data_IF_946088702462
#
_entry.id   IF_946088702462
#
_cell.length_a   1.000
_cell.length_b   1.000
_cell.length_c   1.000
_cell.angle_alpha   90.00
_cell.angle_beta   90.00
_cell.angle_gamma   90.00
#
_symmetry.space_group_name_H-M   'P 1'
#
loop_
_entity.id
_entity.type
_entity.pdbx_description
1 polymer ?
#
# COMPACT_ATOMS: atom_id res chain seq x y z
N UNK A 1 -18.44 40.10 28.95
CA UNK A 1 -17.76 39.26 28.31
C UNK A 1 -17.45 40.00 27.17
N UNK A 2 -16.55 40.37 26.42
CA UNK A 2 -16.40 41.25 25.06
C UNK A 2 -16.74 40.35 24.01
N UNK A 3 -17.17 41.25 22.93
CA UNK A 3 -17.60 40.62 21.62
C UNK A 3 -16.05 40.03 20.96
N UNK A 4 -15.59 39.58 20.78
CA UNK A 4 -14.10 38.74 20.20
C UNK A 4 -13.60 37.90 20.87
N UNK A 5 -13.85 37.70 22.03
CA UNK A 5 -13.66 36.65 22.85
C UNK A 5 -13.56 34.85 22.13
N UNK A 6 -14.48 35.14 21.86
CA UNK A 6 -15.35 33.53 20.63
C UNK A 6 -13.73 33.92 19.56
N UNK A 7 -13.97 35.02 19.00
CA UNK A 7 -12.93 34.87 17.89
C UNK A 7 -11.65 34.82 17.96
N UNK A 8 -11.09 35.28 18.87
CA UNK A 8 -9.54 34.97 19.52
C UNK A 8 -9.52 33.56 19.67
N UNK A 9 -10.44 32.60 20.90
CA UNK A 9 -10.15 31.68 20.65
C UNK A 9 -10.05 30.72 19.51
N UNK A 10 -11.26 31.15 18.69
CA UNK A 10 -11.07 29.84 17.12
C UNK A 10 -9.93 30.59 16.79
N UNK A 11 -9.44 31.51 16.33
CA UNK A 11 -8.17 31.83 15.51
C UNK A 11 -6.95 31.35 16.29
N UNK A 12 -7.04 31.43 17.93
CA UNK A 12 -5.96 30.66 18.19
C UNK A 12 -6.26 29.05 17.90
N UNK A 13 -6.91 28.12 17.96
CA UNK A 13 -7.66 27.00 17.72
C UNK A 13 -7.03 26.25 16.08
N UNK A 14 -6.79 27.59 15.07
CA UNK A 14 -6.63 27.50 13.84
C UNK A 14 -5.33 28.01 13.96
N UNK A 15 -4.47 28.71 14.34
CA UNK A 15 -3.12 28.69 14.02
C UNK A 15 -2.27 28.39 14.83
N UNK A 16 -2.55 27.88 15.86
CA UNK A 16 -1.96 27.09 16.55
C UNK A 16 -1.43 25.24 15.63
N UNK A 17 -2.19 25.43 14.91
CA UNK A 17 -2.25 24.02 13.91
C UNK A 17 -1.20 24.31 12.79
N UNK A 18 -1.07 25.01 12.43
CA UNK A 18 -0.74 26.12 11.13
C UNK A 18 1.14 26.19 11.66
N UNK A 19 2.04 25.72 10.35
CA UNK A 19 3.24 26.11 10.56
C UNK A 19 4.18 27.50 11.07
N UNK A 20 4.99 27.68 11.80
CA UNK A 20 5.13 28.75 12.90
C UNK A 20 5.46 30.30 11.91
N UNK A 21 5.69 30.15 10.59
CA UNK A 21 6.04 31.32 9.69
C UNK A 21 4.85 31.28 9.07
N UNK A 22 3.80 30.85 9.35
CA UNK A 22 2.32 31.42 8.73
C UNK A 22 1.44 31.93 9.69
N UNK A 23 1.42 31.51 10.71
CA UNK A 23 0.62 32.26 11.95
C UNK A 23 0.09 33.11 12.00
N UNK A 24 1.08 34.01 12.36
CA UNK A 24 0.55 35.73 12.51
C UNK A 24 0.05 36.38 11.26
N UNK A 25 0.53 35.83 10.16
CA UNK A 25 -0.36 36.33 8.91
C UNK A 25 -1.92 35.57 8.36
N UNK A 26 -2.06 34.52 8.93
CA UNK A 26 -3.03 33.78 8.96
C UNK A 26 -4.05 34.30 10.17
N UNK A 27 -3.78 34.52 11.45
CA UNK A 27 -4.75 34.85 12.11
C UNK A 27 -5.04 36.36 12.14
N UNK A 28 -4.14 37.33 11.54
CA UNK A 28 -4.52 38.28 11.07
C UNK A 28 -5.66 38.63 10.02
N UNK A 29 -5.72 37.61 9.20
CA UNK A 29 -6.46 37.40 7.67
C UNK A 29 -7.81 37.07 8.37
N UNK A 30 -7.76 35.98 9.34
CA UNK A 30 -9.01 35.95 10.26
C UNK A 30 -9.73 36.54 10.84
N UNK A 31 -9.15 37.18 11.74
CA UNK A 31 -9.58 38.23 12.23
C UNK A 31 -10.34 39.58 11.52
N UNK A 32 -9.90 39.31 10.50
CA UNK A 32 -10.48 40.64 9.30
C UNK A 32 -11.75 39.99 8.73
N UNK A 33 -11.40 38.76 8.01
CA UNK A 33 -12.47 37.96 7.52
C UNK A 33 -13.94 38.07 8.54
N UNK A 34 -13.72 37.48 9.84
CA UNK A 34 -14.50 37.26 10.71
C UNK A 34 -15.20 38.41 11.18
N UNK A 35 -14.02 39.74 11.63
CA UNK A 35 -15.17 40.85 12.07
C UNK A 35 -15.95 42.02 10.79
N UNK A 36 -15.49 41.35 9.76
CA UNK A 36 -16.00 41.96 8.24
C UNK A 36 -17.29 41.37 8.24
N UNK A 37 -17.46 39.88 7.65
CA UNK A 37 -18.55 39.38 8.03
C UNK A 37 -19.15 39.85 8.92
N UNK A 38 -18.70 40.01 10.36
CA UNK A 38 -20.07 40.32 11.64
C UNK A 38 -20.80 41.34 11.27
N UNK A 39 -19.82 42.20 11.06
CA UNK A 39 -20.21 44.00 10.51
C UNK A 39 -21.27 43.76 9.78
N UNK A 40 -21.02 43.00 8.56
CA UNK A 40 -21.82 42.85 7.11
C UNK A 40 -23.52 42.64 7.46
N UNK A 41 -23.17 41.71 8.32
CA UNK A 41 -24.73 41.40 9.25
C UNK A 41 -25.84 41.75 9.46
N UNK A 42 -25.37 43.49 9.58
CA UNK A 42 -26.12 44.19 10.27
C UNK A 42 -27.04 43.54 11.82
N UNK A 43 -26.69 42.98 12.16
CA UNK A 43 -27.69 41.73 13.41
C UNK A 43 -27.89 42.75 14.69
N UNK A 44 -29.00 42.81 15.30
CA UNK A 44 -29.42 43.69 16.66
C UNK A 44 -28.30 43.45 17.77
N UNK A 45 -27.64 41.87 17.63
CA UNK A 45 -26.98 41.62 18.61
C UNK A 45 -25.49 41.05 18.10
N UNK A 46 -24.42 41.77 18.26
CA UNK A 46 -23.22 41.53 17.81
C UNK A 46 -22.69 39.92 18.53
N UNK A 47 -23.22 39.76 18.95
CA UNK A 47 -22.60 38.23 19.79
C UNK A 47 -23.33 37.29 18.84
N UNK A 48 -24.80 37.14 18.89
CA UNK A 48 -25.43 36.69 18.44
C UNK A 48 -24.90 36.33 16.82
N UNK A 49 -24.15 37.63 15.98
CA UNK A 49 -23.53 37.32 14.99
C UNK A 49 -22.32 36.40 14.94
N UNK A 50 -21.57 36.98 15.80
CA UNK A 50 -20.09 36.28 16.02
C UNK A 50 -20.38 34.55 15.93
N UNK A 51 -21.44 33.90 17.07
CA UNK A 51 -21.52 32.79 17.39
C UNK A 51 -21.91 32.58 15.83
N UNK A 52 -22.75 32.92 14.81
CA UNK A 52 -23.63 32.34 13.61
C UNK A 52 -22.22 32.72 12.65
N UNK A 53 -21.43 33.12 12.60
CA UNK A 53 -20.39 33.32 11.87
C UNK A 53 -19.62 32.56 11.62
N UNK A 54 -18.45 32.32 13.10
CA UNK A 54 -17.92 31.19 13.62
C UNK A 54 -18.61 29.42 13.28
N UNK A 55 -19.99 29.29 13.28
CA UNK A 55 -20.58 27.95 13.00
C UNK A 55 -20.71 28.04 11.90
N UNK A 56 -20.86 28.67 10.63
CA UNK A 56 -20.66 29.10 9.42
C UNK A 56 -19.06 28.09 8.89
N UNK A 57 -17.94 29.06 9.61
CA UNK A 57 -16.59 28.64 9.08
C UNK A 57 -16.56 27.40 9.76
N UNK A 58 -17.41 26.67 10.66
CA UNK A 58 -17.13 25.55 10.71
C UNK A 58 -15.88 25.16 11.84
N UNK A 59 -15.71 23.83 11.82
CA UNK A 59 -14.21 23.39 13.05
C UNK A 59 -13.35 23.71 12.65
N UNK A 60 -12.83 24.43 13.51
CA UNK A 60 -11.33 24.95 13.52
C UNK A 60 -10.45 24.39 12.72
N UNK A 61 -10.44 22.72 13.28
CA UNK A 61 -9.52 21.87 12.78
C UNK A 61 -9.60 21.82 10.66
N UNK A 62 -10.72 21.56 10.17
CA UNK A 62 -11.04 21.61 8.96
C UNK A 62 -10.54 23.22 8.48
N UNK A 63 -11.08 24.24 9.06
CA UNK A 63 -10.48 25.72 8.88
C UNK A 63 -8.47 25.76 8.61
N UNK A 64 -8.08 24.92 9.61
CA UNK A 64 -7.19 25.03 9.37
C UNK A 64 -6.00 24.12 8.14
N UNK A 65 -7.02 22.69 8.06
CA UNK A 65 -6.27 22.41 7.06
C UNK A 65 -6.50 23.23 5.64
N UNK A 66 -6.89 24.01 5.13
CA UNK A 66 -7.51 24.88 4.07
C UNK A 66 -6.62 25.30 4.18
N UNK A 67 -5.75 26.14 5.20
CA UNK A 67 -4.34 26.72 4.95
C UNK A 67 -3.30 25.98 4.84
N UNK A 68 -3.49 25.03 5.66
CA UNK A 68 -2.29 24.20 5.32
C UNK A 68 -1.90 22.92 3.75
N UNK A 69 -3.04 23.15 3.36
CA UNK A 69 -2.84 22.47 2.14
C UNK A 69 -3.34 20.47 2.60
N UNK A 70 -2.96 20.52 3.93
CA UNK A 70 -3.05 19.24 4.36
C UNK A 70 -3.89 18.19 4.27
N UNK A 71 -4.20 17.31 3.59
CA UNK A 71 -5.35 16.25 3.77
C UNK A 71 -5.89 15.89 5.12
N UNK A 72 -6.73 16.23 5.76
CA UNK A 72 -7.10 15.64 6.87
C UNK A 72 -7.66 13.78 6.65
N UNK A 73 -7.79 13.16 5.35
CA UNK A 73 -7.47 11.68 5.10
C UNK A 73 -6.26 11.55 4.71
N UNK A 74 -5.87 10.28 4.91
CA UNK A 74 -5.23 9.10 5.07
C UNK A 74 -4.96 8.97 3.40
N UNK A 75 -6.26 8.56 2.77
CA UNK A 75 -6.12 8.54 1.56
C UNK A 75 -7.15 9.33 1.03
N UNK A 76 -7.04 10.38 -0.01
CA UNK A 76 -7.72 11.44 -0.53
C UNK A 76 -9.21 10.54 -0.99
N UNK A 77 -10.11 11.50 -1.56
CA UNK A 77 -11.20 10.67 -2.47
C UNK A 77 -11.04 11.15 -3.97
N UNK A 78 -9.86 11.12 -4.31
CA UNK A 78 -9.35 10.19 -5.67
C UNK A 78 -8.97 8.89 -5.68
N UNK A 79 -8.43 8.47 -4.74
CA UNK A 79 -7.79 7.33 -4.57
C UNK A 79 -8.70 6.13 -3.68
N UNK A 80 -9.30 6.76 -3.34
CA UNK A 80 -10.55 6.28 -2.38
C UNK A 80 -11.36 4.56 -2.96
N UNK A 81 -12.00 4.71 -4.42
CA UNK A 81 -12.57 3.80 -4.87
C UNK A 81 -11.99 2.55 -5.18
N UNK A 82 -10.42 3.35 -5.66
CA UNK A 82 -9.53 2.62 -6.45
C UNK A 82 -8.84 1.07 -5.08
N UNK A 83 -8.76 2.18 -3.68
CA UNK A 83 -8.51 1.93 -2.71
C UNK A 83 -9.81 0.58 -2.13
N UNK A 84 -10.69 0.74 -1.70
CA UNK A 84 -11.70 -0.07 -1.79
C UNK A 84 -12.18 -1.08 -2.88
N UNK A 85 -11.93 -1.14 -4.12
CA UNK A 85 -11.63 -1.66 -4.66
C UNK A 85 -10.63 -3.09 -5.10
N UNK A 86 -9.50 -2.57 -4.47
CA UNK A 86 -8.61 -3.36 -4.49
C UNK A 86 -8.76 -3.94 -3.03
N UNK A 87 -8.91 -3.17 -1.80
CA UNK A 87 -8.89 -4.20 -0.67
C UNK A 87 -10.37 -5.31 -0.85
N UNK A 88 -11.31 -5.06 -1.65
CA UNK A 88 -12.16 -5.86 -1.84
C UNK A 88 -11.44 -7.45 -2.61
N UNK A 89 -10.84 -7.31 -3.56
CA UNK A 89 -10.49 -8.36 -4.54
C UNK A 89 -8.99 -8.92 -3.40
N UNK A 90 -8.49 -8.39 -2.65
CA UNK A 90 -7.79 -8.72 -2.16
C UNK A 90 -7.79 -10.06 -0.97
N UNK A 91 -9.06 -9.41 -0.04
CA UNK A 91 -9.75 -9.88 0.76
C UNK A 91 -10.83 -10.79 0.58
N UNK A 92 -11.66 -11.46 -0.61
CA UNK A 92 -12.93 -11.46 -1.10
C UNK A 92 -12.08 -13.27 -2.19
N UNK A 93 -11.14 -12.36 -2.65
CA UNK A 93 -10.38 -13.41 -3.75
C UNK A 93 -8.76 -14.21 -2.90
N UNK A 94 -7.94 -13.41 -3.42
CA UNK A 94 -6.79 -13.90 -3.56
C UNK A 94 -6.25 -14.11 -1.43
N UNK A 95 -7.01 -13.76 -0.74
CA UNK A 95 -6.82 -14.05 1.12
C UNK A 95 -7.63 -15.49 1.43
N UNK A 96 -8.96 -15.33 1.04
CA UNK A 96 -9.12 -17.21 1.02
C UNK A 96 -8.65 -18.05 0.04
N UNK A 97 -8.07 -17.51 -1.07
CA UNK A 97 -7.72 -19.02 -1.69
C UNK A 97 -5.85 -19.47 -1.62
N UNK A 98 -5.24 -18.23 -0.97
CA UNK A 98 -3.89 -18.47 -0.04
C UNK A 98 -4.48 -19.26 1.63
N UNK A 99 -5.60 -19.09 2.11
CA UNK A 99 -5.96 -19.80 3.03
C UNK A 99 -6.17 -21.01 3.27
N UNK A 100 -7.34 -21.27 1.49
CA UNK A 100 -7.50 -22.77 1.57
C UNK A 100 -6.59 -23.64 0.96
N UNK A 101 -5.38 -22.99 0.25
CA UNK A 101 -4.36 -23.62 -0.26
C UNK A 101 -3.45 -24.09 0.85
N UNK A 102 -3.35 -23.60 2.20
CA UNK A 102 -2.88 -23.60 3.56
C UNK A 102 -3.44 -24.91 3.89
N UNK A 103 -4.13 -24.49 3.81
CA UNK A 103 -5.16 -25.26 5.10
C UNK A 103 -5.24 -26.63 4.27
N UNK A 104 -5.56 -27.17 3.00
CA UNK A 104 -5.55 -28.20 2.22
C UNK A 104 -4.07 -28.62 2.19
N UNK A 105 -3.18 -28.39 2.29
CA UNK A 105 -1.53 -28.55 2.36
C UNK A 105 -1.84 -29.74 3.72
N UNK A 106 -2.20 -28.93 4.64
CA UNK A 106 -2.10 -28.98 6.23
C UNK A 106 -2.51 -30.36 6.27
N UNK A 107 -4.10 -30.26 5.80
CA UNK A 107 -4.97 -31.72 5.75
C UNK A 107 -4.38 -32.60 5.26
N UNK A 108 -3.77 -32.33 4.29
CA UNK A 108 -2.96 -33.63 3.27
C UNK A 108 -1.81 -33.96 4.10
N UNK A 109 -1.09 -33.75 5.01
CA UNK A 109 -0.20 -34.37 5.95
C UNK A 109 -0.92 -34.54 7.39
N UNK A 110 -1.44 -33.90 7.95
CA UNK A 110 -2.15 -33.99 9.02
C UNK A 110 -3.74 -34.52 8.91
N UNK A 111 -4.08 -36.06 9.58
CA UNK A 111 -5.40 -36.38 9.55
C UNK A 111 -6.63 -35.22 10.66
N UNK A 112 -5.21 -34.40 11.52
CA UNK A 112 -6.00 -33.26 12.15
C UNK A 112 -6.51 -32.20 11.58
N UNK A 113 -8.23 -32.32 11.49
CA UNK A 113 -8.71 -31.04 10.95
C UNK A 113 -8.62 -29.81 11.69
N UNK A 114 -8.70 -30.34 13.45
CA UNK A 114 -9.16 -28.98 14.36
C UNK A 114 -7.52 -28.31 13.94
N UNK A 115 -6.14 -29.02 13.95
CA UNK A 115 -5.21 -28.10 13.69
C UNK A 115 -4.98 -27.32 12.33
N UNK A 116 -5.32 -27.97 11.31
CA UNK A 116 -5.71 -27.46 10.27
C UNK A 116 -6.44 -26.22 9.88
N UNK A 117 -7.49 -25.95 10.73
CA UNK A 117 -8.93 -24.99 10.52
C UNK A 117 -7.95 -23.59 12.01
N UNK A 118 -7.20 -24.61 12.48
CA UNK A 118 -6.38 -23.40 13.57
C UNK A 118 -5.50 -22.63 12.68
N UNK A 119 -4.43 -23.69 12.07
CA UNK A 119 -3.62 -22.75 11.17
C UNK A 119 -4.27 -21.73 10.06
N UNK A 120 -5.43 -22.28 9.26
CA UNK A 120 -6.24 -21.44 8.68
C UNK A 120 -6.62 -20.02 9.21
N UNK A 121 -7.28 -20.17 10.25
CA UNK A 121 -7.65 -19.06 10.84
C UNK A 121 -6.49 -18.15 11.37
N UNK A 122 -5.42 -18.77 11.66
CA UNK A 122 -4.26 -17.55 12.27
C UNK A 122 -3.36 -17.03 10.48
N UNK A 123 -3.09 -17.64 9.66
CA UNK A 123 -3.16 -17.02 8.27
C UNK A 123 -4.35 -16.33 7.65
N UNK A 124 -5.28 -16.90 7.72
CA UNK A 124 -6.47 -15.42 7.38
C UNK A 124 -6.16 -14.18 8.23
N UNK A 125 -5.86 -13.90 9.11
CA UNK A 125 -5.75 -13.10 10.53
C UNK A 125 -4.11 -11.89 10.43
N UNK A 126 -3.20 -13.23 10.10
CA UNK A 126 -2.14 -12.61 9.86
C UNK A 126 -1.93 -12.07 8.10
N UNK A 127 -2.05 -12.71 7.68
CA UNK A 127 -1.80 -12.49 6.21
C UNK A 127 -2.58 -11.30 5.32
N UNK A 128 -3.73 -11.38 6.10
CA UNK A 128 -5.48 -10.44 5.72
C UNK A 128 -4.59 -9.13 6.69
N UNK A 129 -4.27 -8.77 7.90
CA UNK A 129 -3.69 -7.37 8.44
C UNK A 129 -2.66 -7.13 8.17
N UNK A 130 -2.07 -8.36 7.14
CA UNK A 130 -0.34 -7.13 6.42
C UNK A 130 -1.24 -7.30 5.07
N UNK A 131 -2.15 -7.77 4.03
CA UNK A 131 -2.66 -7.01 3.00
C UNK A 131 -3.21 -5.97 3.14
N UNK A 132 -4.13 -5.61 4.25
CA UNK A 132 -4.84 -4.13 4.95
C UNK A 132 -3.24 -3.09 5.14
N UNK A 133 -2.52 -3.91 6.07
CA UNK A 133 -1.07 -2.48 6.13
C UNK A 133 -0.64 -2.16 5.03
N UNK A 134 -0.22 -3.04 3.91
CA UNK A 134 0.47 -2.66 2.72
C UNK A 134 -0.05 -1.81 1.79
N UNK A 135 -1.28 -2.05 1.47
CA UNK A 135 -2.18 -1.55 0.79
C UNK A 135 -2.72 -0.40 1.32
N UNK A 136 -2.89 -0.10 2.67
CA UNK A 136 -3.08 1.12 3.32
C UNK A 136 -1.72 1.97 3.22
N UNK A 137 -0.42 1.49 3.48
CA UNK A 137 0.68 2.36 3.72
C UNK A 137 0.64 2.73 1.67
N UNK A 138 0.65 1.60 1.12
CA UNK A 138 1.03 1.92 -0.38
C UNK A 138 0.44 3.03 -0.96
N UNK A 139 -1.23 3.25 -0.58
CA UNK A 139 -2.00 4.13 -0.90
C UNK A 139 -1.79 5.52 0.10
N UNK A 140 -1.63 5.10 1.07
CA UNK A 140 -1.08 6.47 2.07
C UNK A 140 -0.03 7.54 1.36
N UNK A 141 1.27 6.48 0.83
CA UNK A 141 2.19 6.98 0.31
C UNK A 141 2.05 7.54 -0.71
N UNK A 142 1.50 7.05 -1.90
CA UNK A 142 0.94 7.75 -3.53
C UNK A 142 0.51 8.64 -2.78
N UNK A 143 -0.73 8.90 -2.05
CA UNK A 143 -1.27 10.44 -2.01
C UNK A 143 -0.37 11.12 -1.66
N UNK A 144 0.72 10.86 -0.12
CA UNK A 144 1.76 11.92 0.17
C UNK A 144 2.69 12.28 -0.94
N UNK A 145 2.91 11.71 -1.90
CA UNK A 145 3.63 11.61 -3.10
C UNK A 145 3.32 12.72 -4.21
N UNK A 146 1.56 12.39 -4.13
CA UNK A 146 1.02 13.05 -5.08
C UNK A 146 0.73 14.74 -4.91
N UNK A 147 0.32 14.66 -3.73
CA UNK A 147 0.47 16.28 -2.86
C UNK A 147 1.89 16.93 -2.68
N UNK A 148 2.54 16.53 -2.72
CA UNK A 148 4.66 17.34 -2.88
C UNK A 148 4.83 17.22 -3.84
N UNK A 149 4.21 16.89 -5.09
CA UNK A 149 4.22 17.05 -6.01
C UNK A 149 3.61 18.41 -7.05
N UNK A 150 2.48 18.34 -6.31
CA UNK A 150 1.52 19.31 -6.76
C UNK A 150 0.38 19.08 -7.85
N UNK A 151 0.47 17.26 -7.68
CA UNK A 151 -0.41 16.81 -8.86
C UNK A 151 -2.04 16.97 -7.91
N UNK A 152 -2.23 17.07 -7.35
CA UNK A 152 -3.78 17.18 -6.46
C UNK A 152 -4.31 18.70 -6.23
N UNK A 153 -3.04 19.55 -6.57
CA UNK A 153 -3.58 21.02 -6.63
C UNK A 153 -4.67 21.17 -8.17
N UNK A 154 -5.75 22.13 -7.66
CA UNK A 154 -7.02 22.04 -8.71
C UNK A 154 -6.27 22.12 -10.39
N UNK A 155 -5.60 21.46 -11.08
CA UNK A 155 -6.14 21.39 -12.48
C UNK A 155 -7.86 22.32 -12.76
N UNK A 156 -7.55 23.50 -13.03
CA UNK A 156 -9.35 23.80 -13.32
C UNK A 156 -9.88 22.67 -13.98
N UNK A 157 -10.41 21.56 -13.45
CA UNK A 157 -11.06 20.83 -14.66
C UNK A 157 -12.04 21.45 -15.70
N UNK A 158 -12.08 21.28 -16.76
CA UNK A 158 -12.34 21.08 -17.94
C UNK A 158 -13.56 19.85 -18.35
N UNK A 159 -14.42 20.38 -18.99
CA UNK A 159 -15.02 19.30 -20.07
C UNK A 159 -14.25 18.11 -20.70
N UNK A 160 -13.10 19.15 -21.43
CA UNK A 160 -12.17 18.21 -22.15
C UNK A 160 -11.81 17.58 -21.42
N UNK A 161 -11.58 16.99 -20.25
CA UNK A 161 -10.46 16.25 -18.96
C UNK A 161 -11.21 14.92 -18.43
N UNK A 162 -12.65 14.87 -19.30
CA UNK A 162 -13.59 13.88 -19.72
C UNK A 162 -12.67 12.82 -19.78
N UNK A 163 -12.69 11.69 -19.28
CA UNK A 163 -12.26 10.38 -20.30
C UNK A 163 -13.38 10.04 -21.68
N UNK A 164 -12.31 9.48 -22.53
CA UNK A 164 -13.60 8.32 -23.10
C UNK A 164 -13.67 7.69 -23.03
N UNK A 165 -15.52 7.55 -23.29
CA UNK A 165 -16.39 6.18 -22.72
C UNK A 165 -15.68 5.29 -23.20
N UNK A 166 -14.84 4.82 -24.66
CA UNK A 166 -14.45 3.80 -24.96
C UNK A 166 -13.17 3.15 -24.27
N UNK A 167 -12.20 4.17 -23.37
CA UNK A 167 -11.39 3.74 -22.88
C UNK A 167 -11.52 3.67 -21.21
N UNK A 168 -11.54 2.87 -20.74
CA UNK A 168 -11.60 2.75 -19.35
C UNK A 168 -10.64 2.80 -19.11
N UNK A 169 -10.46 3.64 -17.95
CA UNK A 169 -9.04 3.80 -17.41
C UNK A 169 -9.07 2.89 -16.96
N UNK A 170 -7.65 2.08 -17.22
CA UNK A 170 -7.02 0.72 -17.15
C UNK A 170 -5.69 1.44 -16.51
N UNK A 171 -5.18 2.53 -16.92
CA UNK A 171 -3.64 3.15 -16.28
C UNK A 171 -3.41 3.30 -14.90
N UNK A 172 -3.94 4.07 -14.36
CA UNK A 172 -4.20 4.33 -12.88
C UNK A 172 -3.66 2.94 -11.58
N UNK A 173 -4.82 2.69 -12.37
CA UNK A 173 -5.86 1.28 -11.15
C UNK A 173 -4.49 0.38 -11.60
N UNK A 174 -4.20 -0.47 -13.08
CA UNK A 174 -3.49 -0.95 -12.53
C UNK A 174 -1.74 -0.90 -12.20
N UNK A 175 -1.14 0.48 -12.32
CA UNK A 175 -0.41 0.94 -11.87
C UNK A 175 -0.05 0.45 -10.59
N UNK A 176 -1.08 1.04 -9.80
CA UNK A 176 -1.34 0.95 -8.11
C UNK A 176 -1.28 -0.29 -8.04
N UNK A 177 -2.15 -1.22 -8.66
CA UNK A 177 -2.33 -3.02 -8.19
C UNK A 177 -0.79 -3.50 -8.48
N UNK A 178 -0.09 -3.22 -9.25
CA UNK A 178 1.05 -3.85 -9.16
C UNK A 178 1.88 -3.12 -8.23
N UNK A 179 2.08 -1.80 -7.79
CA UNK A 179 3.10 -1.33 -6.44
C UNK A 179 2.56 -1.84 -5.39
N UNK A 180 1.46 -2.46 -5.44
CA UNK A 180 0.83 -2.83 -3.93
C UNK A 180 1.16 -4.39 -3.49
N UNK A 181 0.57 -5.25 -5.05
CA UNK A 181 1.61 -6.66 -5.50
C UNK A 181 3.17 -6.61 -4.94
N UNK A 182 3.92 -5.78 -5.64
CA UNK A 182 5.20 -6.23 -4.95
C UNK A 182 5.36 -5.77 -4.07
N UNK A 183 5.21 -4.53 -3.19
CA UNK A 183 5.31 -4.19 -1.98
C UNK A 183 4.34 -5.30 -0.98
N UNK A 184 3.61 -5.92 -1.18
CA UNK A 184 3.01 -7.00 -0.20
C UNK A 184 3.89 -8.44 -0.71
N UNK A 185 4.77 -8.74 -1.52
CA UNK A 185 5.49 -9.65 -1.92
C UNK A 185 6.69 -9.25 -1.33
N UNK A 186 6.97 -7.90 -1.14
CA UNK A 186 8.23 -7.50 -0.09
C UNK A 186 7.97 -8.11 1.41
N UNK A 187 7.15 -7.04 1.37
CA UNK A 187 6.77 -7.30 2.83
C UNK A 187 6.21 -8.78 3.51
N UNK A 188 5.74 -9.76 2.63
CA UNK A 188 5.53 -11.38 3.12
C UNK A 188 7.12 -12.28 3.33
N UNK A 189 8.06 -11.74 2.25
CA UNK A 189 9.20 -12.39 2.14
C UNK A 189 10.21 -11.41 3.58
N UNK A 190 9.72 -10.74 4.01
CA UNK A 190 11.03 -9.88 5.29
C UNK A 190 9.99 -10.62 6.55
N UNK A 191 8.41 -10.48 6.13
CA UNK A 191 7.47 -10.93 7.56
C UNK A 191 7.95 -12.46 8.09
N UNK A 192 7.64 -12.89 7.02
CA UNK A 192 8.07 -15.20 6.78
C UNK A 192 9.69 -15.25 7.86
N UNK A 193 10.32 -14.39 7.83
CA UNK A 193 11.96 -14.50 8.57
C UNK A 193 11.63 -13.82 9.62
N UNK A 194 11.16 -12.80 9.83
CA UNK A 194 10.91 -12.42 10.97
C UNK A 194 10.07 -13.14 11.87
N UNK A 195 9.14 -13.52 11.58
CA UNK A 195 7.20 -14.33 12.43
C UNK A 195 8.06 -15.70 12.52
N UNK A 196 8.88 -16.67 11.49
CA UNK A 196 9.17 -17.99 11.74
C UNK A 196 7.61 -19.32 11.58
N UNK A 197 6.52 -18.19 11.02
CA UNK A 197 5.20 -18.46 11.16
C UNK A 197 4.77 -20.35 11.17
N UNK A 198 5.95 -21.21 11.00
CA UNK A 198 5.22 -22.72 10.84
C UNK A 198 5.94 -23.28 12.30
N UNK A 199 5.23 -24.18 12.31
CA UNK A 199 5.75 -24.86 13.52
C UNK A 199 5.36 -26.47 13.47
N UNK A 200 7.03 -27.09 12.80
CA UNK A 200 7.22 -28.27 12.77
C UNK A 200 7.08 -29.12 14.36
N UNK A 201 6.49 -30.25 14.38
CA UNK A 201 6.08 -31.48 15.39
C UNK A 201 7.21 -31.96 15.33
N UNK A 202 8.23 -31.85 16.28
CA UNK A 202 9.85 -32.60 16.05
C UNK A 202 9.39 -34.32 16.40
N UNK A 203 10.22 -35.33 15.68
CA UNK A 203 9.81 -36.78 16.03
C UNK A 203 9.95 -37.24 17.75
N UNK A 204 9.77 -36.72 18.54
CA UNK A 204 9.92 -36.97 19.82
C UNK A 204 8.84 -36.37 20.85
N UNK A 205 8.96 -36.26 21.98
CA UNK A 205 7.80 -36.81 23.19
C UNK A 205 7.46 -35.02 22.57
N UNK A 206 6.06 -34.89 23.13
CA UNK A 206 5.26 -33.71 22.90
C UNK A 206 6.09 -32.48 23.58
N UNK A 207 6.82 -31.84 22.69
CA UNK A 207 7.52 -30.40 23.34
C UNK A 207 8.70 -29.69 22.23
N UNK A 208 8.95 -30.85 21.15
CA UNK A 208 10.49 -30.58 21.39
C UNK A 208 10.33 -30.31 19.17
N UNK A 209 9.30 -29.36 18.97
CA UNK A 209 8.94 -28.93 18.34
C UNK A 209 9.28 -27.23 18.34
N UNK A 210 10.04 -27.12 16.58
CA UNK A 210 10.54 -25.71 16.02
C UNK A 210 10.24 -25.06 15.55
N UNK A 211 9.77 -23.69 14.97
CA UNK A 211 9.50 -22.79 14.50
C UNK A 211 10.32 -22.52 13.17
N UNK A 212 9.36 -22.88 12.01
CA UNK A 212 10.34 -23.22 10.96
C UNK A 212 10.13 -21.55 9.82
N UNK A 213 11.09 -21.72 9.00
CA UNK A 213 10.74 -20.20 8.52
C UNK A 213 10.62 -21.32 6.90
N UNK A 214 9.62 -20.51 5.88
CA UNK A 214 9.58 -21.07 4.77
C UNK A 214 10.35 -21.34 3.14
N UNK A 215 10.90 -20.09 3.46
CA UNK A 215 12.52 -19.84 2.97
C UNK A 215 13.26 -20.38 3.13
N UNK A 216 14.20 -20.91 2.37
CA UNK A 216 15.67 -21.82 2.77
C UNK A 216 16.77 -21.12 3.60
N UNK A 217 16.77 -21.18 4.88
CA UNK A 217 17.69 -19.89 5.75
C UNK A 217 18.82 -19.67 5.07
N UNK A 218 19.54 -20.31 4.38
CA UNK A 218 21.45 -20.07 3.48
C UNK A 218 20.78 -18.85 2.06
N UNK A 219 19.25 -18.63 2.14
CA UNK A 219 19.00 -17.67 1.06
C UNK A 219 19.59 -16.28 1.69
N UNK A 220 18.91 -15.51 3.06
CA UNK A 220 19.39 -14.70 4.10
C UNK A 220 21.11 -14.49 3.89
N UNK A 221 22.27 -15.65 3.39
CA UNK A 221 23.37 -15.27 3.23
C UNK A 221 23.66 -14.60 2.67
N UNK A 222 22.83 -14.44 1.20
CA UNK A 222 23.47 -13.85 -0.02
C UNK A 222 22.07 -13.64 -1.50
N UNK A 223 21.15 -14.69 -1.70
CA UNK A 223 20.17 -14.45 -2.56
C UNK A 223 19.37 -13.56 -2.57
N UNK A 224 19.00 -13.49 -1.51
CA UNK A 224 17.30 -12.88 -0.93
C UNK A 224 17.46 -11.49 -1.06
N UNK A 225 19.01 -10.94 -1.04
CA UNK A 225 18.86 -8.89 -0.63
C UNK A 225 18.88 -8.64 -2.27
N UNK A 226 19.39 -9.26 -3.99
CA UNK A 226 19.21 -8.65 -4.51
C UNK A 226 18.05 -8.91 -5.06
N UNK A 227 16.53 -9.92 -4.61
CA UNK A 227 15.40 -10.38 -5.09
C UNK A 227 14.77 -9.06 -4.27
N UNK A 228 15.18 -8.78 -2.86
CA UNK A 228 14.91 -7.16 -2.28
C UNK A 228 14.77 -6.22 -2.75
N UNK A 229 15.65 -6.08 -3.04
CA UNK A 229 16.44 -4.90 -3.81
C UNK A 229 15.78 -4.61 -5.13
N UNK A 230 15.07 -5.80 -6.07
CA UNK A 230 14.99 -5.88 -7.08
C UNK A 230 13.24 -5.18 -6.64
N UNK A 231 12.63 -6.03 -5.52
CA UNK A 231 11.19 -5.68 -5.29
C UNK A 231 11.27 -4.41 -4.61
N UNK A 232 12.29 -3.49 -4.00
CA UNK A 232 11.85 -2.36 -3.56
C UNK A 232 12.04 -1.32 -4.60
N UNK A 233 12.82 -1.99 -5.83
CA UNK A 233 12.72 -0.71 -6.58
C UNK A 233 11.90 -0.65 -7.48
N UNK A 234 11.34 -2.06 -7.82
CA UNK A 234 10.16 -2.18 -8.89
C UNK A 234 8.24 -1.40 -7.88
N UNK A 235 8.93 -1.27 -6.42
CA UNK A 235 7.72 -0.93 -5.88
C UNK A 235 8.11 0.99 -6.00
N UNK A 236 9.30 1.56 -5.78
CA UNK A 236 9.74 2.89 -6.23
C UNK A 236 9.48 3.36 -7.43
N UNK A 237 9.84 2.66 -8.47
CA UNK A 237 9.42 2.89 -9.90
C UNK A 237 8.38 2.96 -10.04
N UNK A 238 7.32 1.48 -9.54
CA UNK A 238 5.91 1.95 -10.04
C UNK A 238 5.09 3.14 -9.21
N UNK A 239 5.68 3.58 -7.92
CA UNK A 239 5.35 5.07 -7.54
C UNK A 239 5.57 5.93 -8.59
N UNK A 240 6.53 6.14 -9.12
CA UNK A 240 7.07 7.58 -9.52
C UNK A 240 6.28 7.40 -10.73
N UNK A 241 6.00 6.06 -11.53
CA UNK A 241 4.92 6.16 -12.90
C UNK A 241 3.38 6.08 -12.59
N UNK A 242 3.18 5.93 -11.71
CA UNK A 242 1.65 6.71 -10.92
C UNK A 242 1.86 7.89 -10.77
N UNK A 243 2.69 8.76 -10.17
CA UNK A 243 2.63 10.04 -10.24
C UNK A 243 3.16 11.10 -11.52
N UNK A 244 3.98 10.29 -12.37
CA UNK A 244 4.20 10.80 -13.51
C UNK A 244 3.01 10.29 -14.61
N UNK A 245 1.89 10.25 -14.61
CA UNK A 245 0.66 9.86 -15.04
C UNK A 245 1.27 8.63 -16.15
N UNK A 246 2.64 7.89 -16.35
CA UNK A 246 2.02 7.26 -17.16
C UNK A 246 3.97 6.75 -17.34
N UNK A 247 4.33 5.85 -18.03
CA UNK A 247 5.77 5.64 -18.78
C UNK A 247 6.12 6.37 -19.33
N UNK A 248 7.91 7.02 -19.12
CA UNK A 248 8.44 7.57 -19.58
C UNK A 248 9.92 6.25 -20.41
N UNK A 249 10.50 6.67 -21.25
CA UNK A 249 11.58 5.90 -21.16
C UNK A 249 12.70 5.54 -20.41
N UNK A 250 12.88 6.35 -19.47
CA UNK A 250 14.03 6.50 -18.28
C UNK A 250 13.17 5.86 -17.21
N UNK A 251 11.65 5.56 -17.33
CA UNK A 251 11.17 4.95 -16.21
C UNK A 251 10.87 3.62 -16.84
N UNK A 252 11.04 3.28 -17.83
CA UNK A 252 11.04 1.89 -18.27
C UNK A 252 12.29 1.13 -18.66
N UNK A 253 13.24 2.02 -18.58
CA UNK A 253 14.76 1.42 -18.42
C UNK A 253 15.26 1.64 -17.06
N UNK A 254 15.05 1.67 -15.87
CA UNK A 254 15.50 1.64 -14.27
C UNK A 254 14.09 0.47 -14.02
N UNK A 255 12.56 0.62 -14.34
CA UNK A 255 12.08 -0.90 -13.97
C UNK A 255 12.47 -2.04 -14.87
N UNK A 256 13.07 -2.05 -16.25
CA UNK A 256 13.93 -3.30 -16.74
C UNK A 256 14.93 -3.42 -15.93
N UNK A 257 15.76 -2.77 -15.11
CA UNK A 257 16.95 -3.24 -14.26
C UNK A 257 16.59 -3.41 -13.14
N UNK A 258 15.28 -2.93 -12.07
CA UNK A 258 14.87 -3.54 -10.96
C UNK A 258 14.25 -5.11 -11.33
N UNK A 259 13.46 -4.99 -12.43
CA UNK A 259 12.98 -6.20 -12.97
C UNK A 259 14.03 -7.44 -12.92
N UNK A 260 14.83 -7.16 -13.84
CA UNK A 260 16.15 -7.92 -13.67
C UNK A 260 16.48 -8.31 -12.72
N UNK A 261 17.04 -7.65 -11.72
CA UNK A 261 17.13 -7.54 -10.24
C UNK A 261 16.52 -8.57 -9.26
N UNK A 262 15.50 -8.34 -9.57
CA UNK A 262 14.20 -9.34 -8.81
C UNK A 262 14.34 -10.78 -9.68
N UNK A 263 14.09 -10.92 -10.64
CA UNK A 263 13.53 -11.67 -11.68
C UNK A 263 14.75 -12.99 -12.11
N UNK A 264 16.13 -12.52 -11.50
CA UNK A 264 16.89 -13.30 -12.46
C UNK A 264 17.47 -14.15 -11.44
N UNK A 265 17.77 -13.53 -9.99
CA UNK A 265 17.73 -14.31 -8.53
C UNK A 265 17.16 -14.73 -8.74
N UNK A 266 16.15 -14.89 -8.70
CA UNK A 266 14.28 -15.39 -8.21
C UNK A 266 14.34 -16.88 -9.42
N UNK A 267 14.54 -16.13 -10.23
CA UNK A 267 14.64 -17.78 -11.41
C UNK A 267 15.91 -18.67 -11.13
N UNK A 268 16.92 -18.03 -10.44
CA UNK A 268 18.23 -18.78 -10.84
C UNK A 268 18.14 -19.77 -9.20
N UNK A 269 17.32 -19.41 -7.89
CA UNK A 269 17.47 -19.73 -6.64
C UNK A 269 16.14 -20.88 -6.89
N UNK A 270 14.82 -20.53 -7.66
CA UNK A 270 14.35 -21.70 -8.33
C UNK A 270 14.50 -23.00 -9.15
N UNK A 271 15.85 -22.74 -10.21
CA UNK A 271 16.17 -23.38 -10.75
C UNK A 271 17.32 -25.16 -10.07
N UNK A 272 18.00 -24.36 -8.97
CA UNK A 272 18.63 -24.44 -7.84
C UNK A 272 17.82 -25.07 -7.31
N UNK A 273 16.42 -25.18 -7.29
CA UNK A 273 15.68 -26.34 -5.80
C UNK A 273 15.42 -25.47 -4.61
N UNK A 274 16.72 -24.77 -4.42
CA UNK A 274 16.95 -23.93 -3.00
C UNK A 274 15.93 -22.39 -2.39
N UNK A 275 14.63 -22.67 -2.78
CA UNK A 275 13.78 -21.50 -2.71
C UNK A 275 12.93 -22.12 -1.15
N UNK A 276 12.30 -23.08 -1.02
CA UNK A 276 11.74 -23.15 0.07
C UNK A 276 12.70 -24.31 1.13
N UNK A 277 12.42 -24.16 2.97
CA UNK A 277 13.71 -25.12 3.38
C UNK A 277 13.00 -26.47 3.12
N UNK A 278 14.10 -27.04 3.21
CA UNK A 278 13.87 -28.64 3.05
C UNK A 278 13.26 -29.17 4.49
N UNK A 279 13.08 -29.25 5.62
CA UNK A 279 12.36 -29.04 7.12
C UNK A 279 10.64 -29.00 6.68
N UNK A 280 10.97 -27.91 5.74
CA UNK A 280 9.13 -27.26 5.88
C UNK A 280 8.87 -28.39 4.88
N UNK A 281 9.44 -28.97 3.73
CA UNK A 281 8.91 -29.86 2.77
C UNK A 281 8.92 -30.98 2.90
N UNK A 282 10.06 -31.60 4.16
CA UNK A 282 9.69 -33.05 4.15
C UNK A 282 8.57 -33.14 5.22
N UNK A 283 8.10 -32.20 5.89
CA UNK A 283 6.67 -32.20 6.70
C UNK A 283 5.38 -32.41 6.19
N UNK A 284 5.83 -31.65 4.14
CA UNK A 284 4.45 -31.88 3.02
C UNK A 284 5.03 -33.17 2.31
N UNK A 285 5.12 -34.35 2.92
CA UNK A 285 5.42 -35.55 2.06
C UNK A 285 4.99 -35.76 1.13
N UNK A 286 3.47 -35.59 1.17
CA UNK A 286 2.85 -36.25 -0.25
C UNK A 286 2.32 -35.79 -1.57
N UNK A 287 2.89 -34.41 -1.62
CA UNK A 287 2.43 -33.59 -3.03
C UNK A 287 3.58 -33.37 -3.99
N UNK A 288 5.23 -33.75 -3.43
CA UNK A 288 6.17 -33.36 -4.31
C UNK A 288 7.24 -34.61 -4.51
N UNK A 289 6.46 -35.90 -4.85
CA UNK A 289 7.20 -36.82 -5.46
C UNK A 289 8.37 -36.56 -6.65
N UNK A 290 8.28 -34.99 -7.07
CA UNK A 290 9.34 -34.93 -8.02
C UNK A 290 9.12 -33.56 -8.85
N UNK A 291 9.83 -33.11 -7.56
CA UNK A 291 10.23 -31.25 -7.76
C UNK A 291 10.56 -30.58 -8.98
N UNK A 292 11.38 -31.21 -9.63
CA UNK A 292 12.35 -30.65 -10.74
C UNK A 292 11.88 -30.27 -12.06
N UNK A 293 10.42 -30.92 -12.56
CA UNK A 293 9.42 -30.06 -13.64
C UNK A 293 8.72 -29.20 -13.41
N UNK A 294 8.70 -28.82 -12.07
CA UNK A 294 7.82 -27.72 -11.15
C UNK A 294 8.30 -26.55 -10.93
N UNK A 295 9.45 -26.74 -10.29
CA UNK A 295 10.37 -25.72 -10.16
C UNK A 295 11.33 -25.19 -11.69
N UNK A 296 11.44 -26.14 -12.49
CA UNK A 296 12.07 -25.32 -13.75
C UNK A 296 10.81 -24.79 -14.19
N UNK A 297 9.46 -25.01 -14.81
CA UNK A 297 8.49 -24.57 -15.10
C UNK A 297 7.76 -23.08 -14.56
N UNK A 298 8.34 -23.07 -13.19
CA UNK A 298 8.23 -21.88 -11.73
C UNK A 298 9.33 -20.79 -12.46
N UNK A 299 10.40 -21.50 -12.52
CA UNK A 299 11.53 -20.39 -13.09
C UNK A 299 11.30 -20.07 -14.44
N UNK A 300 10.93 -20.84 -15.91
CA UNK A 300 10.65 -20.43 -16.67
C UNK A 300 9.10 -19.49 -16.85
N UNK A 301 8.27 -19.60 -16.13
CA UNK A 301 7.06 -18.78 -15.75
C UNK A 301 7.67 -17.08 -14.91
N UNK A 302 8.74 -17.34 -14.04
CA UNK A 302 9.14 -16.06 -13.57
C UNK A 302 9.74 -15.09 -14.43
N UNK A 303 10.77 -15.97 -15.27
CA UNK A 303 11.56 -15.40 -16.32
C UNK A 303 10.54 -14.74 -17.63
N UNK A 304 9.66 -15.21 -18.42
CA UNK A 304 8.60 -14.85 -19.02
C UNK A 304 8.02 -13.75 -18.31
N UNK A 305 7.30 -14.12 -17.69
CA UNK A 305 6.60 -12.59 -16.76
C UNK A 305 7.05 -11.69 -16.50
N UNK A 306 8.42 -11.73 -16.03
CA UNK A 306 9.41 -11.19 -16.07
C UNK A 306 9.75 -9.86 -17.40
N UNK A 307 9.71 -10.96 -18.44
CA UNK A 307 10.27 -10.45 -20.02
C UNK A 307 9.14 -9.31 -20.67
N UNK A 308 7.58 -9.70 -20.16
CA UNK A 308 6.54 -9.37 -20.40
C UNK A 308 6.25 -8.02 -19.74
N UNK A 309 6.03 -8.21 -18.54
CA UNK A 309 6.02 -6.83 -17.98
C UNK A 309 7.55 -5.52 -18.19
N UNK A 310 8.70 -6.02 -18.70
CA UNK A 310 9.22 -4.75 -19.17
C UNK A 310 8.87 -4.81 -20.31
N UNK A 311 8.79 -5.44 -21.39
CA UNK A 311 8.22 -5.20 -23.09
C UNK A 311 7.46 -4.01 -22.54
N UNK A 312 6.23 -4.04 -21.75
CA UNK A 312 4.92 -3.60 -21.56
C UNK A 312 5.37 -2.24 -21.29
N UNK A 313 6.51 -1.78 -20.28
CA UNK A 313 6.81 -1.27 -19.50
C UNK A 313 7.57 0.06 -20.93
N UNK A 314 8.26 -0.51 -22.22
CA UNK A 314 8.96 0.09 -22.86
C UNK A 314 7.66 0.57 -23.91
N UNK A 315 6.35 -0.54 -24.68
CA UNK A 315 5.84 -0.46 -25.15
C UNK A 315 4.50 0.99 -24.75
N UNK A 316 4.53 0.69 -23.34
CA UNK A 316 4.14 2.49 -23.12
C UNK A 316 4.88 3.61 -22.78
N UNK A 317 6.27 3.28 -22.59
CA UNK A 317 7.10 4.73 -23.26
C UNK A 317 6.82 4.96 -24.52
N UNK A 318 7.02 4.05 -25.73
CA UNK A 318 6.72 4.77 -27.26
C UNK A 318 5.20 5.37 -27.76
N UNK A 319 4.16 4.79 -27.02
CA UNK A 319 2.86 5.39 -27.28
C UNK A 319 2.77 6.85 -26.53
#
# INVERSE_FOLDING_TARGET
MSTGVLTERYVHEVVRRLPADQRDDIAEELRATIADTVEGRNAADPRTAEREVLTEMGDPVRCAARYTERPLALIGPDLYPAYLRLLTVLLTTVLPVITVGLVLLELADTDDVGAALRSGVGTLITVGAQLVAVLTLVFAVTERVRHRRGVTGAARWTPDDLPDVRQPDQGGFGAIAQVVWDAFLFGLIVWQHTAEPFWADGDGAAGDGEWLEVLHPDLWSGWIWPVLAGLAGLVGIGLARVVARGWTVRLATWHAVAQALFTLPLAWVLYQQELFNPDFLAEGKTLWESPDPVYSGAALIVLVVGAVSVAKAFRGARG
#
